data_IF_076794370704
#
_entry.id   IF_076794370704
#
_cell.length_a   1.000
_cell.length_b   1.000
_cell.length_c   1.000
_cell.angle_alpha   90.00
_cell.angle_beta   90.00
_cell.angle_gamma   90.00
#
_symmetry.space_group_name_H-M   'P 1'
#
loop_
_entity.id
_entity.type
_entity.pdbx_description
1 polymer ?
#
# COMPACT_ATOMS: atom_id res chain seq x y z
N UNK A 1 9.82 1.56 6.36
CA UNK A 1 8.99 1.79 7.05
C UNK A 1 8.71 2.87 8.33
N UNK A 2 7.44 3.18 8.37
CA UNK A 2 6.86 4.42 9.20
C UNK A 2 5.79 3.84 10.55
N UNK A 3 5.83 3.73 11.66
CA UNK A 3 4.82 3.49 12.37
C UNK A 3 3.92 3.92 12.76
N UNK A 4 2.77 3.44 12.40
CA UNK A 4 1.33 3.82 11.65
C UNK A 4 0.78 4.41 13.25
N UNK A 5 -1.09 3.82 13.19
CA UNK A 5 -1.51 4.44 14.67
C UNK A 5 -1.07 3.18 15.51
N UNK A 6 -1.08 3.72 16.83
CA UNK A 6 -1.84 2.70 18.06
C UNK A 6 -2.51 2.91 18.45
N UNK A 7 -3.64 1.44 18.18
CA UNK A 7 -4.97 1.44 19.14
C UNK A 7 -4.77 1.10 20.24
N UNK A 8 -4.34 1.53 21.36
CA UNK A 8 -4.12 1.40 22.65
C UNK A 8 -4.60 0.28 23.45
N UNK A 9 -6.09 -0.34 23.06
CA UNK A 9 -7.44 -0.74 23.79
C UNK A 9 -7.52 -1.71 22.84
N UNK A 10 -7.72 -2.26 21.52
CA UNK A 10 -8.36 -3.22 20.89
C UNK A 10 -7.26 -3.62 20.05
N UNK A 11 -7.12 -5.04 20.38
CA UNK A 11 -6.66 -6.08 19.36
C UNK A 11 -7.48 -6.50 18.70
N UNK A 12 -7.95 -5.96 17.39
CA UNK A 12 -8.57 -6.72 16.50
C UNK A 12 -7.68 -7.45 15.72
N UNK A 13 -8.37 -9.09 15.48
CA UNK A 13 -7.42 -9.75 14.55
C UNK A 13 -7.40 -9.93 13.17
N UNK A 14 -8.28 -8.68 12.62
CA UNK A 14 -8.81 -8.20 11.50
C UNK A 14 -7.95 -6.90 10.74
N UNK A 15 -7.29 -6.34 11.78
CA UNK A 15 -6.16 -6.05 11.45
C UNK A 15 -4.80 -6.16 10.78
N UNK A 16 -4.24 -5.40 9.64
CA UNK A 16 -3.25 -5.92 9.19
C UNK A 16 -2.37 -5.01 9.99
N UNK A 17 -0.70 -6.21 10.17
CA UNK A 17 0.56 -5.57 10.52
C UNK A 17 0.67 -3.93 9.99
N UNK A 18 0.95 -4.52 8.70
CA UNK A 18 1.12 -3.33 7.56
C UNK A 18 0.40 -2.61 6.67
N UNK A 19 0.72 -1.49 6.62
CA UNK A 19 -0.28 -0.81 5.80
C UNK A 19 0.51 -0.42 4.87
N UNK A 20 0.43 -0.87 3.75
CA UNK A 20 1.62 -0.68 2.37
C UNK A 20 0.62 0.64 1.46
N UNK A 21 1.51 1.76 1.44
CA UNK A 21 0.32 3.03 0.31
C UNK A 21 1.35 3.32 -1.19
N UNK A 22 0.76 2.94 -1.92
CA UNK A 22 0.85 3.27 -3.37
C UNK A 22 0.37 4.34 -3.80
N UNK A 23 0.88 5.54 -3.60
CA UNK A 23 -0.11 6.95 -4.48
C UNK A 23 0.15 6.29 -5.99
N UNK A 24 -0.51 6.35 -6.93
CA UNK A 24 -0.37 6.43 -8.83
C UNK A 24 -1.35 7.94 -9.33
N UNK A 25 -0.75 8.19 -9.92
CA UNK A 25 -0.80 9.17 -10.91
C UNK A 25 -0.48 8.91 -12.62
N UNK A 26 -0.64 8.42 -13.40
CA UNK A 26 -0.58 7.97 -14.50
C UNK A 26 0.47 7.06 -14.77
N UNK A 27 0.79 5.87 -14.34
CA UNK A 27 1.20 4.76 -13.67
C UNK A 27 1.62 3.35 -14.95
N UNK A 28 0.36 3.70 -15.74
CA UNK A 28 -0.11 2.56 -15.85
C UNK A 28 0.94 1.88 -17.02
N UNK A 29 2.23 2.14 -17.13
CA UNK A 29 3.55 1.88 -17.95
C UNK A 29 4.39 0.38 -16.92
N UNK A 30 4.19 1.09 -15.36
CA UNK A 30 5.03 0.38 -14.55
C UNK A 30 4.16 -0.59 -13.52
N UNK A 31 2.96 -0.09 -13.84
CA UNK A 31 1.71 -0.42 -12.46
C UNK A 31 1.50 -1.85 -11.95
N UNK A 32 1.71 -2.66 -12.90
CA UNK A 32 1.08 -4.06 -12.92
C UNK A 32 2.40 -4.81 -12.24
N UNK A 33 3.64 -4.53 -12.33
CA UNK A 33 4.77 -5.07 -12.00
C UNK A 33 5.30 -4.81 -10.18
N UNK A 34 4.90 -3.29 -10.05
CA UNK A 34 4.52 -2.83 -8.53
C UNK A 34 4.08 -3.15 -7.46
N UNK A 35 2.60 -3.37 -8.17
CA UNK A 35 1.58 -4.39 -7.75
C UNK A 35 1.32 -5.57 -7.52
N UNK A 36 1.92 -6.41 -8.56
CA UNK A 36 2.51 -7.92 -8.30
C UNK A 36 3.47 -8.18 -7.96
N UNK A 37 4.43 -7.38 -7.24
CA UNK A 37 5.72 -7.50 -6.80
C UNK A 37 5.58 -7.47 -5.13
N UNK A 38 4.43 -6.44 -4.42
CA UNK A 38 3.41 -6.45 -3.19
C UNK A 38 3.10 -7.51 -2.96
N UNK A 39 2.02 -8.02 -3.83
CA UNK A 39 0.59 -9.32 -3.82
C UNK A 39 1.86 -10.36 -3.78
N UNK A 40 2.88 -10.11 -3.83
CA UNK A 40 4.28 -11.41 -4.00
C UNK A 40 4.75 -11.84 -2.55
N UNK A 41 4.74 -10.67 -2.04
CA UNK A 41 5.61 -10.24 -0.61
C UNK A 41 5.48 -11.92 0.17
N UNK A 42 6.90 -12.34 0.75
CA UNK A 42 6.40 -13.30 1.77
C UNK A 42 5.75 -13.17 3.31
N UNK A 43 6.12 -12.11 3.69
CA UNK A 43 5.39 -11.60 4.71
C UNK A 43 3.85 -11.36 4.04
N UNK A 44 2.75 -12.02 4.31
CA UNK A 44 1.34 -11.40 4.29
C UNK A 44 0.10 -11.03 4.67
N UNK A 45 0.23 -10.61 5.97
CA UNK A 45 -0.25 -9.47 6.92
C UNK A 45 -0.27 -8.22 6.41
N UNK A 46 -0.83 -7.64 5.56
CA UNK A 46 -0.58 -6.28 4.98
C UNK A 46 -1.98 -6.19 4.19
N UNK A 47 -2.55 -4.56 4.05
CA UNK A 47 -3.15 -4.33 3.67
C UNK A 47 -2.19 -3.33 2.23
N UNK A 48 -3.28 -3.48 0.82
CA UNK A 48 -2.26 -2.41 0.39
C UNK A 48 -3.60 -1.11 -0.13
N UNK A 49 -3.24 0.08 0.20
CA UNK A 49 -3.82 1.59 -0.07
C UNK A 49 -3.08 1.89 -1.75
N UNK A 50 -3.79 1.62 -2.63
CA UNK A 50 -3.82 2.38 -4.02
C UNK A 50 -4.64 3.36 -3.62
N UNK A 51 -3.94 4.81 -4.03
CA UNK A 51 -4.82 6.21 -4.53
C UNK A 51 -4.48 6.77 -5.47
N UNK A 52 -5.87 6.65 -6.81
CA UNK A 52 -5.74 7.39 -7.99
C UNK A 52 -5.76 8.58 -7.66
N UNK A 53 -4.54 9.57 -8.12
CA UNK A 53 -4.11 10.90 -7.87
C UNK A 53 -5.24 11.55 -9.27
N UNK A 54 -5.75 11.46 -9.84
CA UNK A 54 -6.62 11.63 -11.44
C UNK A 54 -6.01 11.59 -12.11
N UNK A 55 -5.67 10.06 -12.39
CA UNK A 55 -4.70 9.58 -13.75
C UNK A 55 -6.01 9.74 -14.97
N UNK A 56 -4.77 10.33 -15.76
CA UNK A 56 -6.21 10.44 -17.13
C UNK A 56 -5.72 8.97 -18.12
N UNK A 57 -4.85 7.84 -17.87
CA UNK A 57 -4.24 7.07 -18.36
C UNK A 57 -5.31 5.84 -17.99
N UNK A 58 -4.91 4.69 -18.38
CA UNK A 58 -5.67 3.32 -17.74
C UNK A 58 -5.31 2.89 -16.18
N UNK A 59 -4.44 3.59 -15.42
CA UNK A 59 -3.85 3.35 -14.48
C UNK A 59 -5.48 2.83 -13.65
N UNK A 60 -6.27 3.75 -13.00
CA UNK A 60 -7.41 3.50 -12.47
C UNK A 60 -8.50 2.14 -13.03
N UNK A 61 -8.35 1.79 -14.11
CA UNK A 61 -9.13 0.64 -14.77
C UNK A 61 -7.77 -0.59 -14.00
N UNK A 62 -6.78 -0.17 -14.15
CA UNK A 62 -5.75 -1.44 -13.78
C UNK A 62 -5.52 -1.83 -12.42
N UNK A 63 -6.11 -0.41 -11.39
CA UNK A 63 -6.42 -0.83 -9.67
C UNK A 63 -7.49 -1.42 -9.23
N UNK A 64 -8.74 -1.35 -10.05
CA UNK A 64 -9.85 -2.02 -10.57
C UNK A 64 -10.21 -3.48 -10.06
N UNK A 65 -9.11 -4.16 -11.07
CA UNK A 65 -8.83 -5.15 -11.50
C UNK A 65 -8.62 -5.81 -10.41
N UNK A 66 -7.69 -5.51 -9.45
CA UNK A 66 -7.20 -6.35 -8.29
C UNK A 66 -7.61 -5.82 -6.86
N UNK A 67 -8.49 -5.20 -6.75
CA UNK A 67 -9.51 -4.65 -5.65
C UNK A 67 -10.41 -5.83 -6.16
N UNK A 68 -10.90 -6.60 -7.41
CA UNK A 68 -11.67 -6.85 -7.25
C UNK A 68 -11.17 -8.65 -7.19
N UNK A 69 -9.65 -8.77 -7.38
CA UNK A 69 -9.11 -9.99 -6.98
C UNK A 69 -8.57 -10.23 -5.66
N UNK A 70 -8.12 -9.54 -5.20
CA UNK A 70 -7.46 -9.37 -3.84
C UNK A 70 -7.84 -8.99 -2.65
N UNK A 71 -8.87 -9.45 -1.16
CA UNK A 71 -9.18 -8.76 -0.49
C UNK A 71 -8.48 -7.89 0.03
N UNK A 72 -6.88 -8.03 0.30
CA UNK A 72 -6.45 -7.03 0.87
C UNK A 72 -6.21 -5.51 0.06
N UNK A 73 -6.46 -5.36 -0.73
CA UNK A 73 -6.53 -4.34 -1.85
C UNK A 73 -7.83 -3.01 -1.66
N UNK A 74 -7.42 -2.28 -1.36
CA UNK A 74 -8.39 -1.16 -1.04
C UNK A 74 -7.80 -0.10 -2.18
N UNK A 75 -9.23 0.28 -2.93
CA UNK A 75 -8.59 1.81 -3.91
C UNK A 75 -9.51 2.62 -4.07
N UNK A 76 -9.33 3.65 -3.96
CA UNK A 76 -9.67 5.30 -3.85
C UNK A 76 -9.35 6.05 -5.25
N UNK A 77 -9.61 6.78 -5.56
CA UNK A 77 -9.54 7.89 -6.63
C UNK A 77 -10.72 9.04 -6.46
N UNK A 78 -9.85 9.85 -6.97
CA UNK A 78 -10.40 11.64 -6.89
C UNK A 78 -9.36 12.41 -7.84
N UNK A 79 -10.17 13.96 -7.62
CA UNK A 79 -9.05 14.92 -8.46
C UNK A 79 -7.46 14.67 -8.23
N UNK A 80 -6.46 14.95 -9.16
CA UNK A 80 -5.39 15.33 -8.98
C UNK A 80 -4.67 16.56 -7.70
N UNK A 81 -4.62 16.11 -6.66
CA UNK A 81 -3.87 16.98 -5.37
C UNK A 81 -2.46 16.93 -5.06
N UNK A 82 -1.72 16.45 -5.89
CA UNK A 82 -0.42 15.96 -5.54
C UNK A 82 0.56 14.92 -4.58
N UNK A 83 1.66 14.46 -4.90
CA UNK A 83 1.85 13.51 -3.87
C UNK A 83 1.92 13.10 -2.34
N UNK A 84 2.70 14.49 -2.22
CA UNK A 84 2.45 14.68 -0.58
C UNK A 84 0.81 14.50 -0.03
N UNK A 85 -0.26 14.92 -0.50
CA UNK A 85 -1.37 14.94 -0.23
C UNK A 85 -1.90 13.61 -0.47
N UNK A 86 -1.48 13.29 -1.65
CA UNK A 86 -2.11 11.39 -1.79
C UNK A 86 -1.06 10.76 -0.18
N UNK A 87 -0.14 10.82 -0.31
CA UNK A 87 0.19 10.19 1.27
C UNK A 87 0.05 10.15 2.59
N UNK A 88 -0.51 11.60 2.51
CA UNK A 88 -0.96 12.29 3.85
C UNK A 88 -2.40 11.04 3.82
N UNK A 89 -3.34 11.03 3.05
CA UNK A 89 -4.35 10.73 2.48
C UNK A 89 -4.71 8.80 2.69
N UNK A 90 -3.44 8.36 2.26
CA UNK A 90 -3.07 7.16 2.57
C UNK A 90 -2.85 6.79 4.03
N UNK A 91 -1.83 7.32 4.77
CA UNK A 91 -1.58 7.53 6.21
C UNK A 91 -2.86 7.32 6.88
N UNK A 92 -3.70 8.41 6.66
CA UNK A 92 -5.18 8.80 7.19
C UNK A 92 -5.69 7.03 7.08
N UNK A 93 -5.95 6.44 5.77
CA UNK A 93 -6.95 5.32 5.87
C UNK A 93 -6.29 4.13 6.25
N UNK A 94 -4.91 4.19 6.48
CA UNK A 94 -4.16 2.75 7.26
C UNK A 94 -4.68 2.37 8.33
N UNK A 95 -5.28 1.23 8.60
CA UNK A 95 -5.26 0.08 9.58
C UNK A 95 -4.18 -0.23 10.26
N UNK A 96 -3.24 -0.39 9.74
CA UNK A 96 -1.68 -1.16 10.43
C UNK A 96 -0.93 -0.42 11.20
N UNK A 97 -0.31 -1.42 12.10
CA UNK A 97 0.57 -0.46 12.82
C UNK A 97 1.50 -0.19 12.08
N UNK A 98 2.11 -0.33 11.06
CA UNK A 98 3.22 -0.33 10.41
C UNK A 98 2.62 0.74 9.12
N UNK A 99 3.56 1.69 8.24
CA UNK A 99 3.42 2.30 6.68
C UNK A 99 4.36 1.55 6.20
N UNK A 100 4.42 1.09 4.84
CA UNK A 100 5.28 0.99 4.25
C UNK A 100 4.90 1.66 2.91
N UNK A 101 5.67 2.67 2.47
CA UNK A 101 5.37 3.88 1.45
C UNK A 101 6.27 2.82 0.60
N UNK A 102 5.75 2.90 -0.98
CA UNK A 102 5.77 1.71 -2.33
C UNK A 102 5.41 2.94 -3.08
N UNK A 103 6.35 3.28 -4.24
CA UNK A 103 6.34 4.28 -5.43
C UNK A 103 6.07 3.08 -6.63
N UNK A 104 4.97 3.76 -8.01
CA UNK A 104 4.04 2.85 -8.56
C UNK A 104 5.21 2.18 -9.94
N UNK A 105 6.63 2.95 -9.80
CA UNK A 105 7.32 2.23 -10.68
C UNK A 105 8.49 1.39 -9.96
N UNK A 106 8.23 1.18 -8.92
CA UNK A 106 9.35 0.26 -7.63
C UNK A 106 8.71 -1.21 -7.77
N UNK A 107 9.73 -1.67 -7.95
CA UNK A 107 9.46 -3.26 -7.64
C UNK A 107 10.01 -3.69 -6.29
N UNK A 108 9.66 -3.93 -5.49
CA UNK A 108 9.59 -5.17 -3.73
C UNK A 108 10.27 -6.15 -4.43
N UNK A 109 10.83 -6.50 -3.38
CA UNK A 109 12.09 -7.83 -3.64
C UNK A 109 11.16 -8.60 -2.70
N UNK A 110 10.91 -10.22 -2.76
CA UNK A 110 9.79 -10.44 -2.23
C UNK A 110 10.11 -10.85 -0.32
N UNK A 111 11.16 -10.48 -0.16
CA UNK A 111 11.12 -10.81 1.70
C UNK A 111 11.14 -8.97 2.04
N UNK A 112 10.84 -8.30 1.30
CA UNK A 112 11.44 -6.72 1.78
C UNK A 112 10.51 -6.60 3.28
N UNK A 113 9.07 -6.73 3.47
CA UNK A 113 8.70 -6.84 4.22
C UNK A 113 9.46 -7.35 5.76
N UNK A 114 9.43 -8.71 5.47
CA UNK A 114 9.49 -9.75 6.85
C UNK A 114 11.13 -9.30 6.76
N UNK A 115 11.86 -8.96 6.02
CA UNK A 115 13.17 -7.99 6.32
C UNK A 115 13.26 -7.03 7.45
N UNK A 116 12.07 -6.14 7.00
CA UNK A 116 12.40 -4.97 7.61
C UNK A 116 11.67 -5.14 9.24
N UNK A 117 10.55 -6.44 9.08
CA UNK A 117 10.26 -6.36 10.56
C UNK A 117 10.93 -6.80 11.75
N UNK A 118 11.70 -8.13 10.69
CA UNK A 118 13.19 -8.54 11.96
C UNK A 118 14.14 -7.22 11.98
N UNK A 119 14.15 -6.25 11.37
CA UNK A 119 15.01 -5.59 11.68
C UNK A 119 14.43 -4.46 12.73
N UNK A 120 13.32 -4.11 12.77
CA UNK A 120 12.55 -3.57 13.80
C UNK A 120 12.21 -3.89 15.51
N UNK A 121 12.62 -5.24 14.98
CA UNK A 121 12.13 -6.23 16.56
C UNK A 121 13.96 -6.32 17.00
N UNK A 122 14.88 -5.67 16.69
CA UNK A 122 15.92 -5.39 17.18
C UNK A 122 16.15 -4.56 18.28
N UNK A 123 16.71 -4.85 19.47
CA UNK A 123 17.11 -4.58 20.48
C UNK A 123 18.33 -2.80 20.35
#
# INVERSE_FOLDING_TARGET
MIEGRVVEDVVTDDEPLISVVLPVYNGEKYLVEAIDSILAQTFVDFELIMIDDGSTDGSFGILQKYENQDARVRVFTRENRGLVATLNEGIDLARGSWIARMDQDDIALPQRFERQLKWLEQP
#
